data_IF_760318676652
#
_entry.id   IF_760318676652
#
_cell.length_a   1.000
_cell.length_b   1.000
_cell.length_c   1.000
_cell.angle_alpha   90.00
_cell.angle_beta   90.00
_cell.angle_gamma   90.00
#
_symmetry.space_group_name_H-M   'P 1'
#
loop_
_entity.id
_entity.type
_entity.pdbx_description
1 polymer ?
#
# COMPACT_ATOMS: atom_id res chain seq x y z
N UNK A 1 10.58 20.20 6.65
CA UNK A 1 10.96 19.13 7.83
C UNK A 1 11.49 17.99 7.73
N UNK A 2 12.67 17.74 8.54
CA UNK A 2 12.74 16.12 8.87
C UNK A 2 11.59 15.27 10.09
N UNK A 3 11.06 14.64 9.51
CA UNK A 3 10.48 14.33 11.41
C UNK A 3 11.14 13.53 12.22
N UNK A 4 10.57 13.68 13.58
CA UNK A 4 11.45 13.16 14.34
C UNK A 4 10.65 11.99 15.10
N UNK A 5 9.15 12.11 14.91
CA UNK A 5 8.47 10.74 15.71
C UNK A 5 7.50 10.51 14.16
N UNK A 6 7.33 8.63 14.64
CA UNK A 6 6.09 8.39 13.45
C UNK A 6 4.95 9.18 13.09
N UNK A 7 4.33 9.62 11.91
CA UNK A 7 3.38 10.49 11.84
C UNK A 7 1.72 9.56 10.65
N UNK A 8 1.05 9.83 11.21
CA UNK A 8 -0.11 9.76 10.48
C UNK A 8 -0.95 10.98 10.06
N UNK A 9 -0.96 11.54 8.62
CA UNK A 9 -1.51 12.55 8.54
C UNK A 9 -2.75 12.40 7.56
N UNK A 10 -3.39 13.87 8.12
CA UNK A 10 -4.83 13.58 7.44
C UNK A 10 -4.62 15.03 6.36
N UNK A 11 -4.49 14.80 5.26
CA UNK A 11 -4.73 15.79 3.98
C UNK A 11 -4.45 15.51 2.58
N UNK A 12 -4.43 16.40 1.77
CA UNK A 12 -3.76 16.00 0.34
C UNK A 12 -2.08 15.98 0.58
N UNK A 13 -1.62 15.25 -0.06
CA UNK A 13 -0.24 14.43 -0.09
C UNK A 13 0.98 16.07 -0.73
N UNK A 14 -0.05 16.39 -1.80
CA UNK A 14 0.54 18.18 -2.49
C UNK A 14 0.86 18.61 -1.81
N UNK A 15 -0.25 19.16 -0.53
CA UNK A 15 -0.24 20.28 0.35
C UNK A 15 1.02 19.77 1.19
N UNK A 16 1.10 18.16 1.58
CA UNK A 16 1.45 17.89 2.72
C UNK A 16 3.10 17.54 2.55
N UNK A 17 3.52 16.77 1.22
CA UNK A 17 4.64 16.24 0.62
C UNK A 17 5.91 17.35 0.99
N UNK A 18 5.08 18.74 0.71
CA UNK A 18 6.36 19.93 0.36
C UNK A 18 6.96 20.40 1.40
N UNK A 19 6.18 20.01 2.66
CA UNK A 19 6.43 20.53 4.32
C UNK A 19 8.01 19.50 4.32
N UNK A 20 8.48 18.94 3.93
CA UNK A 20 9.16 17.35 4.21
C UNK A 20 10.13 18.15 3.55
N UNK A 21 11.87 17.97 4.09
CA UNK A 21 12.91 18.61 3.60
C UNK A 21 13.01 17.34 2.13
N UNK A 22 13.88 17.49 1.24
CA UNK A 22 14.08 17.27 0.61
C UNK A 22 15.25 15.25 1.06
N UNK A 23 15.17 14.35 0.45
CA UNK A 23 16.30 13.21 1.02
C UNK A 23 16.30 12.84 2.19
N UNK A 24 14.55 12.75 2.72
CA UNK A 24 14.11 12.31 3.80
C UNK A 24 14.13 10.81 4.27
N UNK A 25 13.18 10.18 2.85
CA UNK A 25 12.68 8.56 3.10
C UNK A 25 13.90 7.98 2.07
N UNK A 26 13.86 6.91 2.70
CA UNK A 26 14.56 5.74 2.12
C UNK A 26 13.83 4.64 1.33
N UNK A 27 12.62 4.70 1.80
CA UNK A 27 11.29 3.73 0.72
C UNK A 27 10.24 4.47 0.68
N UNK A 28 9.62 4.81 -0.55
CA UNK A 28 8.13 5.07 -0.81
C UNK A 28 7.97 3.92 -1.28
N UNK A 29 6.61 3.41 -0.76
CA UNK A 29 5.77 2.85 -1.54
C UNK A 29 3.74 3.44 -1.67
N UNK A 30 3.82 3.35 -2.48
CA UNK A 30 2.39 4.36 -3.44
C UNK A 30 1.46 3.17 -3.81
N UNK A 31 0.31 3.16 -3.42
CA UNK A 31 -0.84 2.63 -3.74
C UNK A 31 -2.17 3.57 -4.28
N UNK A 32 -1.89 4.17 -5.10
CA UNK A 32 -2.61 4.99 -5.63
C UNK A 32 -3.88 4.85 -6.24
N UNK A 33 -5.24 5.64 -5.87
CA UNK A 33 -6.32 4.91 -6.77
C UNK A 33 -6.49 4.65 -7.86
N UNK A 34 -6.64 3.42 -8.54
CA UNK A 34 -6.84 2.58 -9.72
C UNK A 34 -7.25 3.10 -11.04
N UNK A 35 -7.37 4.43 -10.92
CA UNK A 35 -8.72 4.88 -11.93
C UNK A 35 -9.49 3.68 -12.88
N UNK A 36 -10.10 3.06 -12.00
CA UNK A 36 -11.34 1.43 -12.36
C UNK A 36 -12.72 2.29 -13.29
N UNK A 37 -12.64 3.54 -13.01
CA UNK A 37 -13.69 4.27 -13.49
C UNK A 37 -14.82 3.84 -12.63
N UNK A 38 -15.04 3.51 -11.48
CA UNK A 38 -16.06 3.22 -10.63
C UNK A 38 -15.76 3.76 -9.51
N UNK A 39 -16.89 4.22 -8.58
CA UNK A 39 -17.04 4.75 -7.25
C UNK A 39 -16.73 3.16 -6.19
N UNK A 40 -15.55 3.39 -5.58
CA UNK A 40 -15.28 2.34 -4.65
C UNK A 40 -16.16 2.93 -3.70
N UNK A 41 -17.22 2.12 -3.36
CA UNK A 41 -18.21 1.38 -2.81
C UNK A 41 -17.91 0.44 -1.32
N UNK A 42 -17.54 1.29 0.15
CA UNK A 42 -17.97 0.00 1.32
C UNK A 42 -19.47 0.27 1.50
N UNK A 43 -19.76 -0.96 1.99
CA UNK A 43 -20.99 -1.16 3.00
C UNK A 43 -20.85 -2.07 3.98
N UNK A 44 -20.78 -1.56 4.86
CA UNK A 44 -20.41 -2.43 6.59
C UNK A 44 -21.65 -3.00 6.59
N UNK A 45 -21.73 -4.60 6.51
CA UNK A 45 -22.95 -5.16 7.00
C UNK A 45 -23.06 -5.25 8.41
N UNK A 46 -24.10 -5.60 9.18
CA UNK A 46 -24.37 -6.56 10.20
C UNK A 46 -24.89 -7.51 9.94
N UNK A 47 -24.96 -8.95 10.80
CA UNK A 47 -25.45 -10.12 10.34
C UNK A 47 -26.02 -9.95 11.97
N UNK A 48 -27.15 -9.55 11.76
CA UNK A 48 -28.29 -9.97 13.21
C UNK A 48 -29.33 -11.07 12.95
N UNK A 49 -29.19 -11.74 14.26
CA UNK A 49 -30.55 -13.18 13.87
C UNK A 49 -31.52 -12.75 14.52
N UNK A 50 -32.12 -12.74 12.95
CA UNK A 50 -33.61 -12.42 12.97
C UNK A 50 -34.72 -13.64 12.43
N UNK A 51 -35.48 -13.93 13.00
CA UNK A 51 -36.57 -15.37 12.82
C UNK A 51 -36.78 -14.59 11.20
N UNK A 52 -37.41 -13.35 10.83
CA UNK A 52 -38.17 -13.62 9.61
C UNK A 52 -36.61 -13.02 8.32
N UNK A 53 -35.44 -13.12 8.34
CA UNK A 53 -34.48 -13.20 8.03
C UNK A 53 -34.52 -13.74 6.74
N UNK A 54 -33.38 -12.82 5.83
CA UNK A 54 -33.60 -13.81 4.40
C UNK A 54 -32.62 -14.48 3.88
N UNK A 55 -31.63 -14.94 5.06
CA UNK A 55 -30.35 -15.82 4.96
C UNK A 55 -30.62 -17.01 6.01
N UNK A 56 -29.96 -18.17 5.80
CA UNK A 56 -30.48 -19.30 6.68
C UNK A 56 -29.07 -20.03 7.31
N UNK A 57 -28.42 -19.84 8.30
CA UNK A 57 -27.41 -20.05 8.88
C UNK A 57 -27.23 -21.74 9.16
N UNK A 58 -25.91 -21.62 9.54
CA UNK A 58 -25.81 -23.36 10.25
C UNK A 58 -27.01 -23.54 11.68
N UNK A 59 -27.55 -24.68 11.53
CA UNK A 59 -28.69 -25.33 12.59
C UNK A 59 -29.78 -24.37 11.93
N UNK A 60 -30.42 -24.17 10.69
CA UNK A 60 -31.41 -23.33 10.75
C UNK A 60 -31.68 -22.06 11.10
N UNK A 61 -30.78 -21.75 11.78
CA UNK A 61 -31.23 -19.89 12.19
C UNK A 61 -31.28 -19.12 10.87
N UNK A 62 -32.21 -18.31 11.13
CA UNK A 62 -32.42 -17.13 10.42
C UNK A 62 -31.59 -15.92 10.77
N UNK A 63 -31.45 -15.14 9.82
CA UNK A 63 -30.23 -14.08 10.11
C UNK A 63 -30.93 -13.02 8.83
N UNK A 64 -30.77 -11.67 9.30
CA UNK A 64 -31.17 -10.05 8.54
C UNK A 64 -29.48 -9.68 8.35
N UNK A 65 -29.64 -8.85 6.96
CA UNK A 65 -28.13 -8.23 6.88
C UNK A 65 -28.82 -6.89 6.66
N UNK A 66 -28.46 -6.39 8.27
CA UNK A 66 -28.55 -4.71 7.97
C UNK A 66 -27.33 -4.04 7.25
N UNK A 67 -27.43 -3.09 6.56
CA UNK A 67 -26.12 -1.55 6.31
C UNK A 67 -25.86 -0.88 7.26
N UNK A 68 -24.86 -1.19 8.01
CA UNK A 68 -24.67 -0.50 9.11
C UNK A 68 -24.01 1.20 8.59
N UNK A 69 -23.58 1.34 7.71
CA UNK A 69 -22.69 2.43 7.18
C UNK A 69 -22.79 2.39 5.93
N UNK A 70 -22.51 3.33 4.68
CA UNK A 70 -21.73 3.29 3.40
C UNK A 70 -21.02 4.68 3.36
N UNK A 71 -19.63 4.28 2.80
CA UNK A 71 -18.95 5.40 2.88
C UNK A 71 -18.42 4.79 0.70
N UNK A 72 -18.31 6.10 0.13
CA UNK A 72 -17.20 5.99 -1.23
C UNK A 72 -16.29 6.84 -1.38
N UNK A 73 -15.33 6.57 -2.46
CA UNK A 73 -14.52 7.46 -2.77
C UNK A 73 -14.52 6.97 -4.14
N UNK A 74 -14.37 8.56 -4.96
CA UNK A 74 -14.22 8.70 -6.35
C UNK A 74 -12.88 7.83 -6.87
N UNK A 75 -12.89 6.51 -7.81
CA UNK A 75 -11.75 6.36 -8.52
C UNK A 75 -12.01 6.29 -9.94
N UNK A 76 -12.45 7.72 -10.40
CA UNK A 76 -12.62 8.31 -11.72
C UNK A 76 -11.33 9.08 -11.90
N UNK A 77 -10.77 9.37 -13.08
CA UNK A 77 -9.99 10.59 -13.26
C UNK A 77 -10.12 11.01 -14.66
N UNK A 78 -10.58 12.65 -15.11
CA UNK A 78 -10.32 12.69 -16.37
C UNK A 78 -9.30 12.55 -17.20
N UNK A 79 -7.85 13.16 -16.41
CA UNK A 79 -6.17 12.75 -16.46
C UNK A 79 -5.95 11.96 -15.04
N UNK A 80 -5.49 10.73 -15.07
CA UNK A 80 -4.95 10.16 -14.38
C UNK A 80 -3.27 10.39 -14.19
N UNK A 81 -2.78 10.24 -15.11
CA UNK A 81 -1.88 10.74 -15.13
C UNK A 81 -1.33 12.47 -14.79
N UNK A 82 -1.84 13.36 -14.94
CA UNK A 82 -1.76 14.76 -14.27
C UNK A 82 -2.19 14.36 -13.01
N UNK A 83 -3.07 13.49 -12.91
CA UNK A 83 -3.23 13.52 -11.25
C UNK A 83 -2.33 13.42 -10.40
N UNK A 84 -1.20 11.91 -10.55
CA UNK A 84 -0.05 11.20 -10.72
C UNK A 84 0.90 12.22 -10.65
N UNK A 85 1.48 12.92 -12.05
CA UNK A 85 2.65 13.44 -11.75
C UNK A 85 2.91 14.29 -10.83
N UNK A 86 2.51 15.69 -10.18
CA UNK A 86 2.56 16.32 -9.66
C UNK A 86 3.38 16.16 -8.11
N UNK A 87 2.34 14.54 -7.93
CA UNK A 87 2.59 13.85 -6.54
C UNK A 87 3.93 13.10 -6.75
N UNK A 88 4.60 12.12 -7.76
CA UNK A 88 5.45 11.27 -8.30
C UNK A 88 6.71 12.24 -8.12
N UNK A 89 6.42 13.75 -8.73
CA UNK A 89 7.57 14.66 -8.30
C UNK A 89 8.01 15.18 -7.34
N UNK A 90 6.79 15.39 -6.53
CA UNK A 90 7.34 15.26 -4.81
C UNK A 90 8.09 14.20 -4.36
N UNK A 91 7.33 12.92 -4.77
CA UNK A 91 8.39 12.05 -3.84
C UNK A 91 9.22 11.64 -4.41
N UNK A 92 9.43 11.87 -5.58
CA UNK A 92 11.12 11.93 -5.72
C UNK A 92 12.35 12.92 -5.42
N UNK A 93 11.65 14.15 -4.79
CA UNK A 93 12.20 14.77 -4.38
C UNK A 93 12.71 14.83 -3.09
N UNK A 94 11.81 14.10 -2.35
CA UNK A 94 11.88 13.44 -0.77
C UNK A 94 12.56 12.27 -0.41
N UNK A 95 12.57 11.36 -1.75
CA UNK A 95 13.24 10.16 -1.66
C UNK A 95 15.00 10.26 -1.44
N UNK A 96 15.14 9.54 -0.40
CA UNK A 96 16.35 10.02 -0.19
C UNK A 96 17.47 9.35 -1.74
N UNK A 97 18.51 9.92 -1.61
CA UNK A 97 19.55 9.25 -2.83
C UNK A 97 19.51 7.95 -3.45
N UNK A 98 20.15 7.19 -1.95
CA UNK A 98 19.72 5.68 -2.08
C UNK A 98 18.64 5.11 -2.26
N UNK A 99 17.45 6.03 -1.99
CA UNK A 99 15.91 5.47 -1.75
C UNK A 99 15.34 4.90 -2.90
N UNK A 100 14.37 3.91 -3.00
CA UNK A 100 13.72 3.55 -3.50
C UNK A 100 12.00 3.59 -3.50
N UNK A 101 11.45 4.09 -4.83
CA UNK A 101 9.78 4.15 -5.04
C UNK A 101 9.62 2.10 -5.05
N UNK A 102 8.67 2.05 -4.68
CA UNK A 102 7.74 1.14 -5.24
C UNK A 102 6.10 1.77 -5.58
N UNK A 103 5.70 1.72 -6.60
CA UNK A 103 4.37 2.00 -6.79
C UNK A 103 3.33 1.31 -7.83
N UNK A 104 2.65 0.80 -6.32
CA UNK A 104 1.29 -0.40 -7.07
C UNK A 104 0.43 0.22 -8.18
N UNK A 105 0.22 -0.47 -9.11
CA UNK A 105 -0.45 -0.29 -10.32
C UNK A 105 -1.58 -1.08 -10.80
N UNK A 106 -2.78 -1.09 -11.31
CA UNK A 106 -3.56 -1.87 -11.90
C UNK A 106 -2.72 -1.57 -13.05
N UNK A 107 -2.85 -2.97 -13.79
CA UNK A 107 -2.52 -3.43 -15.04
C UNK A 107 -2.83 -2.38 -15.98
N UNK A 108 -4.18 -2.03 -16.18
CA UNK A 108 -4.64 -0.89 -17.11
C UNK A 108 -3.92 0.54 -17.37
N UNK A 109 -2.88 0.74 -15.96
CA UNK A 109 -2.58 2.03 -16.09
C UNK A 109 -1.13 1.92 -15.94
N UNK A 110 -0.78 0.31 -15.54
CA UNK A 110 0.74 0.15 -15.12
C UNK A 110 1.61 1.13 -16.20
N UNK A 111 1.11 0.69 -17.88
CA UNK A 111 1.93 0.92 -19.08
C UNK A 111 2.27 2.74 -19.34
N UNK A 112 1.21 3.35 -18.88
CA UNK A 112 1.43 4.57 -19.27
C UNK A 112 2.11 5.59 -18.00
N UNK A 113 1.78 5.00 -17.01
CA UNK A 113 2.78 5.47 -15.00
C UNK A 113 4.19 5.07 -15.59
N UNK A 114 4.09 3.76 -16.35
CA UNK A 114 5.96 3.97 -16.20
C UNK A 114 6.47 4.58 -17.67
N UNK A 115 5.76 5.09 -18.36
CA UNK A 115 6.44 5.75 -19.09
C UNK A 115 6.69 7.90 -18.81
N UNK A 116 5.63 7.81 -17.55
CA UNK A 116 5.41 8.95 -16.95
C UNK A 116 6.80 8.74 -15.67
N UNK A 117 7.02 7.37 -15.21
CA UNK A 117 7.63 7.26 -14.17
C UNK A 117 9.40 7.46 -15.35
N UNK A 118 9.61 7.09 -16.08
CA UNK A 118 10.90 7.34 -17.19
C UNK A 118 11.26 8.35 -17.10
N UNK A 119 9.98 9.48 -17.54
CA UNK A 119 10.37 11.10 -17.23
C UNK A 119 10.56 11.87 -16.66
N UNK A 120 10.08 11.14 -15.25
CA UNK A 120 10.72 11.74 -13.80
C UNK A 120 12.00 11.53 -13.12
N UNK A 121 12.22 10.36 -13.12
CA UNK A 121 13.25 9.80 -12.78
C UNK A 121 14.53 9.24 -13.48
N UNK A 122 13.69 9.40 -14.98
CA UNK A 122 14.81 8.68 -15.73
C UNK A 122 14.88 7.11 -16.02
N UNK A 123 15.46 6.19 -17.42
CA UNK A 123 14.98 5.16 -17.70
C UNK A 123 16.02 4.41 -16.95
N UNK A 124 17.05 5.03 -16.47
CA UNK A 124 18.17 4.03 -15.75
C UNK A 124 17.84 3.66 -14.52
N UNK A 125 17.10 4.52 -14.05
CA UNK A 125 16.51 4.18 -12.91
C UNK A 125 15.49 3.46 -12.55
N UNK A 126 14.84 2.96 -13.80
CA UNK A 126 13.81 1.38 -13.37
C UNK A 126 14.66 0.12 -13.11
N UNK A 127 14.00 -0.14 -12.13
CA UNK A 127 14.69 -1.61 -11.14
C UNK A 127 14.20 -3.15 -11.93
N UNK A 128 12.36 -3.15 -11.58
CA UNK A 128 11.81 -4.08 -12.21
C UNK A 128 10.06 -3.57 -12.14
N UNK A 129 9.76 -4.51 -13.07
CA UNK A 129 8.34 -4.59 -13.05
C UNK A 129 7.87 -6.24 -12.10
N UNK A 130 7.38 -5.77 -11.09
CA UNK A 130 7.06 -6.37 -9.75
C UNK A 130 5.69 -7.13 -10.21
N UNK A 131 5.21 -8.19 -10.40
CA UNK A 131 4.12 -8.86 -10.74
C UNK A 131 3.22 -9.66 -9.96
N UNK A 132 2.60 -9.08 -8.67
CA UNK A 132 1.55 -9.24 -7.76
C UNK A 132 0.46 -10.23 -8.13
N UNK A 133 0.93 -11.77 -8.35
CA UNK A 133 -0.32 -12.27 -8.60
C UNK A 133 -1.14 -13.25 -7.69
N UNK A 134 -2.38 -13.26 -7.59
CA UNK A 134 -3.30 -13.86 -6.83
C UNK A 134 -4.38 -14.66 -7.72
N UNK A 135 -5.14 -15.04 -6.82
CA UNK A 135 -6.86 -16.08 -7.82
C UNK A 135 -7.93 -15.48 -6.99
N UNK A 136 -7.90 -14.13 -6.82
CA UNK A 136 -9.45 -13.43 -6.31
C UNK A 136 -10.29 -12.71 -7.58
N UNK A 137 -11.54 -12.75 -7.57
CA UNK A 137 -11.73 -11.90 -8.62
C UNK A 137 -13.10 -12.44 -9.46
N UNK A 138 -13.34 -12.04 -9.96
CA UNK A 138 -14.16 -12.12 -11.41
C UNK A 138 -13.69 -13.29 -12.52
N UNK A 139 -14.12 -14.14 -13.06
CA UNK A 139 -13.67 -14.83 -14.21
C UNK A 139 -14.52 -14.64 -15.24
N UNK A 140 -14.50 -13.63 -16.06
CA UNK A 140 -14.86 -13.05 -16.97
C UNK A 140 -15.03 -14.02 -18.31
N UNK A 141 -15.79 -14.07 -19.11
CA UNK A 141 -15.82 -15.68 -20.36
C UNK A 141 -15.53 -15.30 -21.94
N UNK A 142 -15.23 -13.66 -21.79
CA UNK A 142 -14.88 -13.42 -23.41
C UNK A 142 -13.16 -12.61 -23.13
N UNK A 143 -12.58 -13.13 -22.41
CA UNK A 143 -11.26 -12.67 -22.05
C UNK A 143 -10.63 -13.60 -21.20
N UNK A 144 -9.15 -13.41 -20.85
CA UNK A 144 -8.26 -14.22 -19.71
C UNK A 144 -8.83 -13.00 -18.60
N UNK A 145 -8.91 -13.93 -17.24
CA UNK A 145 -8.89 -13.28 -16.37
C UNK A 145 -8.02 -12.49 -15.68
N UNK A 146 -7.83 -11.26 -15.34
CA UNK A 146 -6.70 -10.35 -15.12
C UNK A 146 -6.71 -10.83 -13.16
N UNK A 147 -5.74 -11.57 -13.04
CA UNK A 147 -5.29 -12.35 -11.41
C UNK A 147 -3.80 -11.51 -11.57
N UNK A 148 -3.75 -10.08 -11.12
CA UNK A 148 -2.43 -9.83 -11.03
C UNK A 148 -2.37 -8.00 -10.90
N UNK A 149 -1.76 -7.75 -10.13
CA UNK A 149 -1.31 -6.47 -9.98
C UNK A 149 0.24 -6.08 -9.92
N UNK A 150 0.69 -4.55 -10.68
CA UNK A 150 2.14 -4.44 -11.15
C UNK A 150 2.90 -3.63 -10.11
N UNK A 151 3.61 -3.57 -9.18
CA UNK A 151 4.31 -2.74 -8.86
C UNK A 151 5.55 -2.57 -9.19
N UNK A 152 5.41 -1.00 -10.08
CA UNK A 152 6.83 -0.64 -10.98
C UNK A 152 7.98 -0.10 -9.71
N UNK A 153 8.92 -0.61 -9.65
CA UNK A 153 10.27 -0.10 -8.85
C UNK A 153 10.98 0.91 -9.77
N UNK A 154 11.55 2.13 -9.03
CA UNK A 154 12.32 2.95 -9.19
C UNK A 154 13.74 3.30 -8.15
N UNK A 155 14.54 3.60 -8.21
CA UNK A 155 15.42 3.99 -7.66
C UNK A 155 15.78 5.63 -7.96
N UNK A 156 16.44 6.69 -7.17
CA UNK A 156 16.80 7.81 -7.35
C UNK A 156 17.99 7.98 -7.99
N UNK A 157 19.17 7.45 -7.76
CA UNK A 157 20.29 6.56 -8.28
C UNK A 157 20.37 5.36 -8.12
N UNK A 158 20.93 4.65 -9.78
CA UNK A 158 20.97 3.49 -10.13
C UNK A 158 22.62 2.98 -9.37
N UNK A 159 23.38 4.13 -9.33
CA UNK A 159 24.53 3.74 -8.69
C UNK A 159 24.83 3.47 -6.90
N UNK A 160 23.55 4.29 -6.48
CA UNK A 160 23.44 4.35 -4.93
C UNK A 160 22.49 3.72 -4.16
N UNK A 161 21.42 3.37 -4.56
CA UNK A 161 19.96 2.63 -3.87
C UNK A 161 20.59 1.41 -2.99
N UNK A 162 19.75 1.65 -1.78
CA UNK A 162 20.26 0.22 -0.93
C UNK A 162 18.99 -0.80 -1.57
N UNK A 163 19.30 -1.67 -1.49
CA UNK A 163 18.51 -3.23 -1.55
C UNK A 163 19.65 -4.48 -0.77
N UNK A 164 18.92 -4.71 0.18
CA UNK A 164 19.58 -6.12 0.99
C UNK A 164 18.36 -7.59 0.66
N UNK A 165 18.93 -8.12 -0.26
CA UNK A 165 19.11 -9.61 -0.59
C UNK A 165 18.68 -10.60 0.89
N UNK A 166 19.65 -10.07 1.33
CA UNK A 166 19.54 -11.11 2.32
C UNK A 166 18.92 -11.04 3.35
N UNK A 167 17.98 -9.94 4.27
CA UNK A 167 16.90 -9.56 4.89
C UNK A 167 15.69 -9.80 4.53
N UNK A 168 15.72 -10.17 3.56
CA UNK A 168 14.69 -11.03 2.75
C UNK A 168 14.42 -12.39 3.03
N UNK A 169 13.12 -12.66 3.19
CA UNK A 169 12.60 -14.01 3.53
C UNK A 169 12.33 -14.97 2.28
N UNK A 170 12.91 -15.52 2.12
CA UNK A 170 13.45 -16.68 0.93
C UNK A 170 12.62 -17.35 1.50
N UNK A 171 12.35 -17.96 -0.39
CA UNK A 171 11.05 -18.88 -0.85
C UNK A 171 11.77 -20.06 -1.45
N UNK A 172 10.73 -21.50 -1.43
CA UNK A 172 11.56 -22.55 -1.53
C UNK A 172 11.65 -22.03 -2.98
N UNK A 173 12.40 -22.65 -4.03
CA UNK A 173 12.56 -23.88 -4.84
C UNK A 173 11.56 -24.16 -5.26
N UNK A 174 10.99 -24.29 -6.86
CA UNK A 174 10.45 -24.98 -7.33
C UNK A 174 10.37 -26.36 -7.51
N UNK A 175 11.79 -26.40 -8.10
CA UNK A 175 12.48 -27.58 -8.78
C UNK A 175 13.74 -27.92 -7.81
N UNK A 176 13.40 -28.25 -6.01
CA UNK A 176 14.37 -28.43 -5.24
C UNK A 176 15.02 -29.47 -5.69
N UNK A 177 14.90 -30.36 -6.61
CA UNK A 177 15.48 -31.73 -6.96
C UNK A 177 16.84 -31.32 -7.98
N UNK A 178 16.81 -29.67 -8.47
CA UNK A 178 17.30 -29.41 -9.76
C UNK A 178 18.75 -28.41 -8.84
N UNK A 179 19.03 -28.10 -7.59
CA UNK A 179 19.66 -27.47 -6.90
C UNK A 179 20.39 -28.19 -5.85
N UNK A 180 21.40 -27.98 -5.13
CA UNK A 180 22.64 -28.76 -4.13
C UNK A 180 21.13 -29.02 -2.73
N UNK A 181 21.45 -29.63 -1.87
CA UNK A 181 20.56 -30.03 -1.08
C UNK A 181 20.66 -28.73 0.11
N UNK A 182 22.08 -27.55 0.07
CA UNK A 182 22.05 -26.55 0.77
C UNK A 182 21.41 -25.54 0.14
N UNK A 183 21.77 -25.23 -0.94
CA UNK A 183 20.59 -24.40 -1.58
C UNK A 183 19.34 -24.16 -1.32
N UNK A 184 18.73 -25.99 -1.67
CA UNK A 184 17.11 -26.21 -1.29
C UNK A 184 17.04 -26.07 0.02
N UNK A 185 17.33 -26.19 0.84
CA UNK A 185 17.22 -25.99 2.38
C UNK A 185 17.01 -24.08 2.82
N UNK A 186 18.01 -23.77 1.98
CA UNK A 186 18.20 -22.16 2.51
C UNK A 186 17.29 -21.66 1.86
N UNK A 187 16.86 -21.95 0.57
CA UNK A 187 15.82 -20.95 -0.20
C UNK A 187 16.53 -20.24 -1.11
N UNK A 188 15.75 -19.32 -2.23
CA UNK A 188 15.94 -18.57 -3.22
C UNK A 188 15.30 -17.32 -2.79
N UNK A 189 16.42 -15.81 -2.88
CA UNK A 189 15.17 -15.04 -3.22
C UNK A 189 13.94 -14.43 -4.27
N UNK A 190 13.02 -14.37 -3.48
CA UNK A 190 12.07 -14.03 -4.28
C UNK A 190 12.18 -13.82 -5.74
N UNK A 191 11.53 -14.25 -6.57
CA UNK A 191 11.54 -13.67 -8.06
C UNK A 191 10.81 -11.92 -8.17
N UNK A 192 10.87 -11.92 -9.59
CA UNK A 192 9.97 -10.25 -9.82
C UNK A 192 8.43 -10.75 -9.55
N UNK A 193 8.01 -12.30 -9.81
CA UNK A 193 6.55 -12.90 -9.67
C UNK A 193 6.02 -13.12 -8.64
N UNK A 194 5.39 -12.39 -7.74
CA UNK A 194 4.81 -13.00 -6.46
C UNK A 194 3.47 -13.32 -6.40
N UNK A 195 3.52 -14.51 -6.16
CA UNK A 195 2.61 -15.56 -6.00
C UNK A 195 1.77 -15.31 -4.23
N UNK A 196 1.03 -14.22 -4.06
CA UNK A 196 0.69 -13.78 -2.51
C UNK A 196 -0.82 -13.67 -2.73
N UNK A 197 -1.86 -14.27 -1.70
CA UNK A 197 -3.14 -14.43 -1.53
C UNK A 197 -3.34 -12.66 -0.85
N UNK A 198 -4.47 -12.33 -1.75
CA UNK A 198 -4.78 -11.28 -0.91
C UNK A 198 -5.39 -11.02 0.79
N UNK A 199 -5.66 -10.14 0.99
CA UNK A 199 -6.20 -9.98 2.67
C UNK A 199 -6.98 -11.03 3.15
N UNK A 200 -7.01 -12.49 3.30
CA UNK A 200 -8.34 -12.89 3.43
C UNK A 200 -9.86 -12.59 4.51
N UNK A 201 -10.50 -12.57 3.58
CA UNK A 201 -12.10 -12.32 4.53
C UNK A 201 -12.06 -12.18 5.98
N UNK A 202 -11.07 -13.94 6.46
CA UNK A 202 -11.26 -14.41 8.04
C UNK A 202 -10.00 -13.96 8.11
N UNK A 203 -9.33 -12.92 7.58
CA UNK A 203 -7.50 -12.87 8.13
C UNK A 203 -8.02 -12.27 9.47
N UNK A 204 -6.52 -12.67 10.71
CA UNK A 204 -6.47 -11.59 11.65
C UNK A 204 -5.64 -10.29 11.28
N UNK A 205 -5.25 -10.15 10.19
CA UNK A 205 -4.56 -8.76 9.49
C UNK A 205 -6.09 -7.61 8.29
N UNK A 206 -7.06 -8.39 8.98
CA UNK A 206 -8.26 -7.81 8.71
C UNK A 206 -9.28 -6.44 9.72
N UNK A 207 -8.87 -5.66 8.36
CA UNK A 207 -9.16 -4.40 9.31
C UNK A 207 -10.27 -3.89 8.96
N UNK A 208 -11.09 -4.86 7.95
CA UNK A 208 -11.96 -3.84 7.15
C UNK A 208 -12.20 -3.18 6.15
N UNK A 209 -10.88 -2.61 6.10
CA UNK A 209 -10.57 -1.68 4.91
C UNK A 209 -10.59 -2.34 3.83
N UNK A 210 -11.64 -1.68 2.33
CA UNK A 210 -12.09 -2.34 0.89
C UNK A 210 -10.24 -2.50 0.72
N UNK A 211 -9.66 -2.14 0.34
CA UNK A 211 -8.58 -2.03 -0.65
C UNK A 211 -7.16 -2.22 0.04
N UNK A 212 -7.32 -2.84 1.56
CA UNK A 212 -6.19 -3.28 2.40
C UNK A 212 -5.23 -4.54 1.61
N UNK A 213 -4.01 -3.93 2.28
CA UNK A 213 -3.00 -4.47 1.02
C UNK A 213 -2.45 -5.82 1.77
N UNK A 214 -1.93 -6.99 1.69
CA UNK A 214 -1.36 -7.73 2.52
C UNK A 214 0.00 -7.57 3.21
N UNK A 215 -0.25 -7.21 4.26
CA UNK A 215 1.39 -6.87 5.12
C UNK A 215 2.60 -7.95 4.50
N UNK A 216 2.43 -9.22 3.95
CA UNK A 216 3.37 -9.57 3.59
C UNK A 216 4.36 -9.35 2.33
N UNK A 217 3.41 -8.78 1.71
CA UNK A 217 4.03 -8.05 0.29
C UNK A 217 4.86 -6.51 0.87
N UNK A 218 4.02 -6.27 1.89
CA UNK A 218 4.73 -4.65 2.59
C UNK A 218 6.10 -5.01 3.00
N UNK A 219 6.02 -6.67 4.06
CA UNK A 219 6.95 -6.63 4.90
C UNK A 219 8.35 -7.28 4.02
N UNK A 220 8.39 -7.61 2.81
CA UNK A 220 9.43 -7.97 1.81
C UNK A 220 9.89 -6.84 1.29
N UNK A 221 8.82 -5.58 0.95
CA UNK A 221 9.89 -4.74 0.61
C UNK A 221 10.27 -3.67 1.36
N UNK A 222 9.82 -3.21 2.32
CA UNK A 222 10.34 -2.96 3.59
C UNK A 222 11.70 -3.48 3.87
N UNK A 223 11.69 -4.89 3.87
CA UNK A 223 12.99 -5.65 3.86
C UNK A 223 14.22 -5.31 2.85
N UNK A 224 14.03 -5.45 1.74
CA UNK A 224 14.72 -5.05 0.66
C UNK A 224 15.52 -3.73 0.56
N UNK A 225 14.47 -2.36 0.78
CA UNK A 225 14.68 -1.23 0.28
C UNK A 225 15.36 -0.34 1.80
N UNK A 226 15.22 -0.90 2.78
CA UNK A 226 15.27 -0.09 4.36
C UNK A 226 16.15 -0.97 5.41
N UNK A 227 16.94 -0.01 5.91
CA UNK A 227 17.65 -0.71 7.44
C UNK A 227 16.61 -0.05 8.62
N UNK A 228 16.92 -0.73 9.79
CA UNK A 228 16.29 -0.31 10.75
C UNK A 228 16.78 1.29 10.95
N UNK A 229 15.46 2.10 11.47
CA UNK A 229 15.94 3.30 11.59
C UNK A 229 15.35 4.10 10.48
N UNK A 230 15.15 3.45 9.16
CA UNK A 230 15.05 4.50 8.00
C UNK A 230 13.72 4.85 8.09
N UNK A 231 13.34 5.78 7.08
CA UNK A 231 11.83 6.47 7.23
C UNK A 231 11.54 5.54 5.83
N UNK A 232 9.66 5.32 6.37
CA UNK A 232 9.55 5.03 5.14
C UNK A 232 7.99 6.19 4.66
N UNK A 233 8.08 6.15 3.37
CA UNK A 233 6.49 7.39 3.17
C UNK A 233 5.80 6.39 2.80
N UNK A 234 4.31 6.57 3.09
CA UNK A 234 3.03 5.77 1.74
C UNK A 234 2.02 7.36 2.39
N UNK A 235 1.93 7.91 0.84
CA UNK A 235 1.50 9.02 0.83
C UNK A 235 -0.08 8.96 0.36
N UNK A 236 -0.57 7.44 0.11
CA UNK A 236 -2.40 7.03 -0.24
C UNK A 236 -1.64 5.49 0.79
N UNK A 237 -1.86 5.93 2.24
CA UNK A 237 -1.43 5.02 3.20
C UNK A 237 -2.76 4.28 2.98
N UNK A 238 -4.26 4.98 2.74
CA UNK A 238 -5.53 4.10 3.19
C UNK A 238 -5.42 3.23 4.79
N UNK A 239 -5.34 2.56 4.71
CA UNK A 239 -5.09 0.93 6.02
C UNK A 239 -4.35 1.53 7.09
N UNK A 240 -2.95 2.20 6.40
CA UNK A 240 -1.53 2.34 6.93
C UNK A 240 -0.66 0.74 7.06
N UNK A 241 -0.93 -0.29 5.81
CA UNK A 241 -0.12 -1.77 5.72
C UNK A 241 1.50 -1.11 5.71
N UNK A 242 1.87 -0.25 5.25
CA UNK A 242 3.07 0.22 5.16
C UNK A 242 4.14 0.71 6.54
N UNK A 243 2.85 1.57 7.21
CA UNK A 243 3.42 1.36 8.86
C UNK A 243 3.72 0.14 9.69
N UNK A 244 2.30 -0.53 9.52
CA UNK A 244 2.54 -1.42 10.36
C UNK A 244 3.45 -2.39 10.29
N UNK A 245 4.12 -2.50 8.38
CA UNK A 245 5.02 -3.94 8.27
C UNK A 245 6.78 -2.88 9.13
N UNK A 246 6.58 -1.53 8.80
CA UNK A 246 7.78 -0.68 8.85
C UNK A 246 7.79 -0.40 10.53
N UNK A 247 6.56 -0.56 11.09
CA UNK A 247 6.56 -0.01 12.96
C UNK A 247 7.56 -2.22 13.32
N UNK A 248 6.80 -3.05 12.78
CA UNK A 248 6.98 -4.33 13.44
C UNK A 248 8.56 -4.67 12.89
N UNK A 249 9.35 -4.33 11.98
CA UNK A 249 10.54 -4.20 11.31
C UNK A 249 11.91 -3.33 11.89
N UNK A 250 11.23 -2.60 12.82
CA UNK A 250 12.03 -1.30 13.47
C UNK A 250 12.25 -0.15 12.72
N UNK A 251 11.54 0.15 11.30
CA UNK A 251 11.53 1.20 10.59
C UNK A 251 10.53 2.44 11.29
N UNK A 252 10.92 3.56 10.65
CA UNK A 252 9.82 4.87 11.16
C UNK A 252 9.26 5.14 9.77
N UNK A 253 8.54 5.78 10.17
CA UNK A 253 7.23 6.21 8.96
C UNK A 253 6.52 7.45 8.75
N UNK A 254 6.12 7.89 7.70
CA UNK A 254 5.35 8.93 7.40
C UNK A 254 3.97 8.16 6.61
N UNK A 255 2.80 8.00 7.00
CA UNK A 255 1.71 7.65 6.19
C UNK A 255 0.56 9.14 6.19
N UNK A 256 0.60 9.36 4.80
CA UNK A 256 -0.21 10.32 4.34
C UNK A 256 -1.72 9.76 3.93
N UNK A 257 -2.96 10.56 4.03
CA UNK A 257 -4.40 10.08 3.49
C UNK A 257 -5.39 11.51 3.53
N UNK A 258 -5.77 11.85 2.81
CA UNK A 258 -7.16 12.39 2.46
C UNK A 258 -8.78 12.60 3.14
N UNK A 259 -8.92 10.86 3.50
CA UNK A 259 -9.84 10.30 3.69
C UNK A 259 -9.27 9.68 5.38
N UNK A 260 -10.38 10.52 6.12
CA UNK A 260 -10.10 10.73 7.16
C UNK A 260 -10.35 9.10 8.29
N UNK A 261 -11.49 8.90 7.18
CA UNK A 261 -11.32 7.13 7.82
C UNK A 261 -10.08 6.17 7.92
N UNK A 262 -9.73 6.35 6.99
CA UNK A 262 -8.85 6.32 6.27
C UNK A 262 -7.24 5.98 7.63
N UNK A 263 -6.93 7.35 7.55
CA UNK A 263 -6.37 8.06 9.09
C UNK A 263 -6.91 7.32 10.09
N UNK A 264 -7.79 7.86 10.59
CA UNK A 264 -8.34 6.59 11.83
C UNK A 264 -8.00 5.25 12.22
N UNK A 265 -7.91 4.78 11.00
CA UNK A 265 -7.96 3.40 11.18
C UNK A 265 -6.60 2.68 10.99
N UNK A 266 -5.24 3.75 10.03
CA UNK A 266 -4.08 3.74 10.70
C UNK A 266 -3.33 3.59 11.19
N UNK A 267 -3.72 4.84 12.39
CA UNK A 267 -3.71 5.29 13.38
C UNK A 267 -3.81 4.32 14.77
N UNK A 268 -4.80 3.68 14.71
CA UNK A 268 -5.49 2.41 15.10
C UNK A 268 -4.37 1.06 15.11
N UNK A 269 -4.27 1.12 13.62
CA UNK A 269 -3.36 -0.30 13.35
C UNK A 269 -2.07 0.02 13.85
N UNK A 270 -1.38 1.07 13.68
CA UNK A 270 0.28 1.10 14.37
C UNK A 270 0.71 1.54 15.51
N UNK A 271 -0.91 1.53 16.24
CA UNK A 271 -0.76 2.05 17.89
C UNK A 271 -0.74 3.19 18.38
N UNK A 272 -0.43 4.56 17.19
CA UNK A 272 -0.41 5.92 17.61
C UNK A 272 -2.01 6.67 18.44
N UNK A 273 -2.86 5.51 18.52
CA UNK A 273 -4.12 6.05 19.77
C UNK A 273 -3.56 4.91 21.01
N UNK A 274 -3.06 6.07 22.09
CA UNK A 274 -2.54 5.27 23.34
C UNK A 274 -4.18 4.87 23.97
N UNK A 275 -4.24 4.31 25.21
CA UNK A 275 -5.20 3.67 25.93
C UNK A 275 -6.43 4.89 26.06
N UNK A 276 -5.51 6.07 26.03
CA UNK A 276 -6.98 7.55 26.75
C UNK A 276 -7.80 8.20 25.45
N UNK A 277 -7.47 8.00 24.13
CA UNK A 277 -7.71 8.73 23.22
C UNK A 277 -7.48 10.07 22.67
N UNK A 278 -6.47 10.21 23.43
CA UNK A 278 -5.65 11.68 22.98
C UNK A 278 -5.19 11.50 21.31
N UNK A 279 -5.97 12.04 21.11
CA UNK A 279 -5.05 12.16 19.48
C UNK A 279 -3.91 12.56 19.83
N UNK A 280 -2.45 12.46 19.10
CA UNK A 280 -1.09 13.06 18.73
C UNK A 280 -1.76 14.37 18.09
N UNK A 281 -0.94 15.61 18.25
CA UNK A 281 -0.92 17.08 18.12
C UNK A 281 -1.70 16.42 16.24
N UNK A 282 -2.65 17.05 15.95
CA UNK A 282 -3.26 17.70 15.07
C UNK A 282 -2.32 19.10 14.45
N UNK A 283 -1.75 18.29 13.32
CA UNK A 283 -1.51 19.63 12.23
C UNK A 283 -1.83 20.04 11.72
N UNK A 284 -3.13 20.89 12.00
CA UNK A 284 -4.51 21.27 11.06
C UNK A 284 -3.70 22.36 10.51
N UNK A 285 -3.23 22.34 9.40
CA UNK A 285 -2.96 23.61 8.67
C UNK A 285 -4.21 23.95 7.58
N UNK A 286 -5.56 24.71 8.65
CA UNK A 286 -6.31 25.19 8.00
C UNK A 286 -6.12 26.97 8.06
N UNK A 287 -5.74 27.22 7.26
CA UNK A 287 -5.73 28.27 6.55
C UNK A 287 -7.33 29.05 5.83
N UNK A 288 -8.15 29.75 7.08
CA UNK A 288 -9.44 30.44 7.09
C UNK A 288 -9.14 31.15 5.83
N UNK A 289 -9.56 31.16 5.10
CA UNK A 289 -9.80 32.24 3.85
C UNK A 289 -10.67 33.53 4.69
N UNK A 290 -9.79 34.65 5.35
CA UNK A 290 -11.06 35.96 5.22
C UNK A 290 -11.21 36.87 4.17
N UNK A 291 -12.63 37.20 3.76
CA UNK A 291 -13.04 37.79 2.94
C UNK A 291 -12.29 38.17 1.67
#
# INVERSE_FOLDING_TARGET
MRPNEDLVLLGDNLELLPQFDGETFRLAYLDPPFNTGRRQRRTTLATVADASGDRTGFQGRRYATRVLAESSFGDEFDDYLAFLEPRLREVRRVLDESGTLYLHIDYREAHYVKLLLDEIFGRECFLNEIIWAYDYGARPRRRWPAKHDTILVYVKDPERYWFDAEAVEREPYMAPGLVTAEKAARGKLPTDVWWHTIVSPTGKEKTGYPTQKPEGILRRIVQASSRPGDWCLDCFAGSGTLGAAAAALGRRFVLIDSNPEAVALARRRVGLFGPSGRAGKEVVTGRSARS
#
